data_IF_460007128839
#
_entry.id   IF_460007128839
#
_cell.length_a   1.000
_cell.length_b   1.000
_cell.length_c   1.000
_cell.angle_alpha   90.00
_cell.angle_beta   90.00
_cell.angle_gamma   90.00
#
_symmetry.space_group_name_H-M   'P 1'
#
loop_
_entity.id
_entity.type
_entity.pdbx_description
1 polymer ?
#
# COMPACT_ATOMS: atom_id res chain seq x y z
N UNK A 1 40.68 14.40 -2.98
CA UNK A 1 39.40 14.62 -2.79
C UNK A 1 38.65 13.17 -3.39
N UNK A 2 38.14 12.55 -2.72
CA UNK A 2 37.64 10.89 -2.81
C UNK A 2 36.12 11.22 -2.99
N UNK A 3 35.66 11.40 -4.08
CA UNK A 3 34.03 11.52 -4.51
C UNK A 3 33.09 10.64 -3.96
N UNK A 4 32.78 10.87 -2.87
CA UNK A 4 32.07 9.40 -1.98
C UNK A 4 30.60 9.69 -3.03
N UNK A 5 31.20 8.29 -3.36
CA UNK A 5 30.27 7.96 -4.35
C UNK A 5 28.13 7.38 -4.31
N UNK A 6 27.51 8.04 -4.88
CA UNK A 6 25.98 7.49 -4.67
C UNK A 6 25.27 6.91 -4.40
N UNK A 7 26.12 5.76 -3.73
CA UNK A 7 25.75 4.88 -2.75
C UNK A 7 25.11 4.46 -1.91
N UNK A 8 24.42 5.77 -1.26
CA UNK A 8 24.42 6.24 0.37
C UNK A 8 22.36 6.63 0.32
N UNK A 9 22.52 7.21 -1.00
CA UNK A 9 21.16 8.09 -0.91
C UNK A 9 20.39 7.63 -2.42
N UNK A 10 20.16 6.17 -2.57
CA UNK A 10 19.34 5.41 -3.86
C UNK A 10 17.93 6.49 -4.28
N UNK A 11 17.63 6.81 -3.15
CA UNK A 11 16.49 7.86 -3.88
C UNK A 11 16.42 9.43 -3.59
N UNK A 12 17.74 9.92 -3.74
CA UNK A 12 17.70 11.30 -3.74
C UNK A 12 17.14 11.81 -5.06
N UNK A 13 16.04 12.74 -5.01
CA UNK A 13 15.28 13.40 -5.98
C UNK A 13 14.13 12.67 -6.68
N UNK A 14 13.85 11.44 -5.94
CA UNK A 14 12.64 10.33 -6.28
C UNK A 14 11.29 10.85 -4.80
N UNK A 15 10.33 11.20 -5.52
CA UNK A 15 9.03 11.41 -4.74
C UNK A 15 8.84 10.35 -4.48
N UNK A 16 8.81 10.38 -2.85
CA UNK A 16 8.06 8.49 -2.28
C UNK A 16 6.62 9.10 -1.92
N UNK A 17 5.31 8.08 -1.69
CA UNK A 17 4.40 8.06 -0.86
C UNK A 17 4.46 7.03 -0.03
N UNK A 18 3.89 6.84 0.94
CA UNK A 18 3.54 6.28 2.05
C UNK A 18 2.26 6.69 2.81
N UNK A 19 1.72 5.39 2.39
CA UNK A 19 -0.08 5.46 3.19
C UNK A 19 0.05 5.01 4.34
N UNK A 20 -0.44 5.49 5.77
CA UNK A 20 -0.57 5.28 6.87
C UNK A 20 0.88 5.81 7.55
N UNK A 21 1.72 6.74 6.81
CA UNK A 21 3.01 6.94 7.00
C UNK A 21 3.40 7.82 8.75
N UNK A 22 2.26 7.67 9.71
CA UNK A 22 2.32 8.33 11.04
C UNK A 22 2.61 7.32 11.91
N UNK A 23 2.10 6.22 11.87
CA UNK A 23 2.52 5.33 12.88
C UNK A 23 2.73 3.92 12.22
N UNK A 24 3.70 2.83 13.70
CA UNK A 24 3.58 1.53 13.42
C UNK A 24 5.03 1.27 12.25
N UNK A 25 4.66 0.57 11.47
CA UNK A 25 5.40 -0.09 10.43
C UNK A 25 5.22 1.40 9.23
N UNK A 26 4.20 1.70 8.97
CA UNK A 26 4.06 2.67 7.92
C UNK A 26 5.24 4.12 8.47
N UNK A 27 5.28 4.22 10.13
CA UNK A 27 6.70 5.32 10.09
C UNK A 27 8.11 4.81 10.47
N UNK A 28 8.00 3.54 10.51
CA UNK A 28 9.38 3.47 10.27
C UNK A 28 10.07 3.14 8.63
N UNK A 29 9.02 2.64 7.61
CA UNK A 29 9.15 2.41 6.28
C UNK A 29 9.42 4.09 5.83
N UNK A 30 8.98 5.30 6.81
CA UNK A 30 8.75 5.95 6.25
C UNK A 30 10.48 7.15 6.38
N UNK A 31 10.71 6.37 7.93
CA UNK A 31 12.02 7.26 8.53
C UNK A 31 13.12 6.30 7.59
N UNK A 32 13.18 5.17 6.70
CA UNK A 32 13.69 4.45 6.34
C UNK A 32 14.27 5.28 4.86
N UNK A 33 13.02 5.30 4.23
CA UNK A 33 12.84 5.81 2.80
C UNK A 33 13.40 7.60 2.78
N UNK A 34 12.90 8.23 3.90
CA UNK A 34 13.59 9.65 4.22
C UNK A 34 14.96 9.34 4.33
N UNK A 35 15.72 8.60 5.42
CA UNK A 35 17.20 8.61 5.56
C UNK A 35 18.04 8.15 4.09
N UNK A 36 16.89 7.59 2.83
CA UNK A 36 17.86 7.38 1.72
C UNK A 36 17.62 8.34 1.02
N UNK A 37 17.46 9.31 1.07
CA UNK A 37 16.96 10.75 0.36
C UNK A 37 15.98 10.86 -0.31
N UNK A 38 14.79 10.77 0.02
CA UNK A 38 13.34 10.69 -0.70
C UNK A 38 12.88 11.96 -0.17
N UNK A 39 12.29 12.71 -1.41
CA UNK A 39 11.16 13.30 -1.27
C UNK A 39 10.12 12.74 -0.74
N UNK A 40 9.90 12.70 0.46
CA UNK A 40 8.83 11.62 0.92
C UNK A 40 7.29 12.38 1.33
N UNK A 41 6.26 11.69 1.18
CA UNK A 41 4.73 12.18 1.02
C UNK A 41 4.79 11.49 2.00
N UNK A 42 4.08 11.93 3.67
CA UNK A 42 3.56 11.14 4.08
C UNK A 42 1.82 11.31 4.19
N UNK A 43 0.88 9.97 4.26
CA UNK A 43 -0.09 10.40 4.17
C UNK A 43 -0.50 10.18 5.38
N UNK A 44 -1.31 10.88 6.40
CA UNK A 44 -1.99 10.37 7.48
C UNK A 44 -3.52 10.85 7.20
N UNK A 45 -3.93 10.01 8.26
CA UNK A 45 -5.56 10.47 8.54
C UNK A 45 -6.25 11.35 9.64
N UNK A 46 -5.40 11.62 10.99
CA UNK A 46 -5.03 12.21 11.63
C UNK A 46 -3.82 13.40 11.60
N UNK A 47 -3.87 14.72 11.45
CA UNK A 47 -3.19 16.05 11.65
C UNK A 47 -2.06 15.85 12.46
N UNK A 48 -2.45 15.59 13.85
CA UNK A 48 -1.51 15.93 15.09
C UNK A 48 -0.60 15.03 14.98
N UNK A 49 -1.00 13.35 14.74
CA UNK A 49 -0.06 12.49 14.81
C UNK A 49 0.28 12.34 13.33
N UNK A 50 0.51 12.92 12.25
CA UNK A 50 0.91 13.02 11.14
C UNK A 50 1.73 13.98 11.33
N UNK A 51 1.51 15.05 11.44
CA UNK A 51 2.75 15.96 11.94
C UNK A 51 4.11 15.78 12.89
N UNK A 52 3.74 15.48 14.58
CA UNK A 52 4.37 14.89 14.88
C UNK A 52 5.29 13.93 14.64
N UNK A 53 5.06 12.32 13.27
CA UNK A 53 5.46 11.82 12.91
C UNK A 53 6.00 12.33 12.14
N UNK A 54 5.98 13.73 11.45
CA UNK A 54 7.10 14.14 10.05
C UNK A 54 7.92 15.18 11.15
N UNK A 55 7.89 15.29 11.93
CA UNK A 55 8.85 16.43 12.93
C UNK A 55 10.24 15.43 13.07
N UNK A 56 9.33 13.91 13.43
CA UNK A 56 10.51 12.86 14.29
C UNK A 56 10.82 12.31 13.12
N UNK A 57 10.33 12.09 11.93
CA UNK A 57 11.24 11.76 11.00
C UNK A 57 12.60 12.79 10.14
N UNK A 58 11.51 13.95 10.39
CA UNK A 58 13.29 15.12 10.25
C UNK A 58 13.75 15.23 11.13
N UNK A 59 13.98 15.11 12.03
CA UNK A 59 14.70 15.07 12.95
C UNK A 59 15.92 14.00 13.41
N UNK A 60 14.95 12.61 12.77
CA UNK A 60 16.33 11.52 13.03
C UNK A 60 16.55 11.42 11.58
N UNK A 61 16.44 11.78 10.59
CA UNK A 61 16.82 10.99 9.29
C UNK A 61 17.93 12.54 8.70
N UNK A 62 17.72 13.74 9.05
CA UNK A 62 18.00 15.05 8.88
C UNK A 62 17.27 15.74 6.99
N UNK A 63 16.48 14.51 7.11
CA UNK A 63 15.59 15.26 5.65
C UNK A 63 15.02 15.91 5.68
N UNK A 64 14.56 17.47 5.60
CA UNK A 64 13.71 18.50 5.52
C UNK A 64 13.03 17.91 3.96
N UNK A 65 12.70 16.97 3.30
CA UNK A 65 11.94 17.01 2.09
C UNK A 65 10.81 16.05 2.68
N UNK A 66 10.04 16.48 3.41
CA UNK A 66 9.21 15.64 3.90
C UNK A 66 7.39 16.32 4.44
N UNK A 67 7.13 15.78 3.49
CA UNK A 67 5.57 16.51 3.58
C UNK A 67 4.69 15.49 4.06
N UNK A 68 3.47 15.98 4.60
CA UNK A 68 2.41 15.54 5.35
C UNK A 68 1.08 15.84 4.34
N UNK A 69 0.66 14.89 3.50
CA UNK A 69 -0.56 15.14 3.18
C UNK A 69 -2.16 14.27 3.98
N UNK A 70 -3.25 14.87 4.26
CA UNK A 70 -4.27 14.13 4.84
C UNK A 70 -5.11 13.46 4.27
N UNK A 71 -5.42 12.05 4.05
CA UNK A 71 -6.63 11.61 3.90
C UNK A 71 -7.08 10.39 4.67
N UNK A 72 -8.20 9.99 4.77
CA UNK A 72 -9.03 8.75 5.44
C UNK A 72 -8.88 8.33 4.33
N UNK A 73 -8.26 6.73 3.73
CA UNK A 73 -8.43 5.88 2.90
C UNK A 73 -9.73 4.80 2.96
N UNK A 74 -11.11 5.12 3.82
CA UNK A 74 -11.84 4.07 4.10
C UNK A 74 -13.15 5.35 3.36
N UNK A 75 -12.60 6.56 2.78
CA UNK A 75 -13.36 7.89 2.03
C UNK A 75 -12.62 8.13 0.54
N UNK A 76 -13.69 7.76 -0.16
CA UNK A 76 -13.28 7.70 -1.74
C UNK A 76 -13.08 9.45 -2.04
N UNK A 77 -13.96 10.53 -1.30
CA UNK A 77 -13.52 11.98 -1.96
C UNK A 77 -12.86 12.07 -0.71
N UNK A 78 -12.07 11.95 0.01
CA UNK A 78 -10.80 12.23 1.13
C UNK A 78 -9.59 11.90 -0.37
N UNK A 79 -9.97 10.37 -0.64
CA UNK A 79 -8.86 9.89 -1.62
C UNK A 79 -8.40 10.86 -2.49
N UNK A 80 -9.25 11.11 -3.53
CA UNK A 80 -9.35 12.43 -4.64
C UNK A 80 -9.07 13.58 -3.83
N UNK A 81 -9.35 14.34 -2.94
CA UNK A 81 -8.85 15.26 -2.44
C UNK A 81 -7.32 15.32 -2.50
N UNK A 82 -6.72 14.31 -1.81
CA UNK A 82 -5.44 13.59 -1.82
C UNK A 82 -4.73 13.87 -2.67
N UNK A 83 -5.18 13.02 -3.88
CA UNK A 83 -4.43 13.14 -5.06
C UNK A 83 -4.29 14.40 -5.49
N UNK A 84 -5.71 15.28 -5.73
CA UNK A 84 -5.64 16.52 -6.18
C UNK A 84 -4.68 17.65 -5.84
N UNK A 85 -4.90 17.47 -4.28
CA UNK A 85 -3.17 18.17 -4.21
C UNK A 85 -1.83 17.76 -3.89
N UNK A 86 -1.79 16.46 -3.95
CA UNK A 86 -0.77 15.85 -4.33
C UNK A 86 -0.14 16.26 -5.77
N UNK A 87 -1.37 16.16 -7.21
CA UNK A 87 -0.74 16.53 -8.24
C UNK A 87 -0.71 18.01 -8.65
N UNK A 88 -1.33 18.81 -7.48
CA UNK A 88 -0.92 20.31 -7.49
C UNK A 88 0.62 20.48 -7.47
N UNK A 89 1.20 19.64 -6.63
CA UNK A 89 2.54 19.95 -5.90
C UNK A 89 3.66 19.39 -6.75
N UNK A 90 3.32 17.94 -7.23
CA UNK A 90 4.43 16.72 -8.17
C UNK A 90 3.50 16.51 -9.52
N UNK A 91 4.46 16.47 -10.03
CA UNK A 91 4.19 16.24 -11.57
C UNK A 91 4.33 14.75 -11.72
N UNK A 92 5.16 13.86 -10.76
CA UNK A 92 6.06 12.72 -10.89
C UNK A 92 5.70 11.88 -9.49
N UNK A 93 5.45 10.70 -9.81
CA UNK A 93 5.50 9.61 -8.72
C UNK A 93 6.58 8.71 -8.67
N UNK A 94 7.54 8.25 -8.18
CA UNK A 94 8.36 7.04 -8.26
C UNK A 94 8.39 6.05 -7.34
N UNK A 95 7.67 6.65 -6.33
CA UNK A 95 7.26 4.71 -5.24
C UNK A 95 5.65 5.26 -4.70
N UNK A 96 4.56 4.52 -4.74
CA UNK A 96 3.78 4.46 -3.74
C UNK A 96 3.60 2.88 -2.94
N UNK A 97 3.70 3.34 -1.75
CA UNK A 97 3.62 2.46 -0.74
C UNK A 97 2.42 2.47 0.18
N UNK A 98 1.61 1.14 -0.80
CA UNK A 98 0.11 0.93 0.09
C UNK A 98 0.44 0.18 1.25
N UNK A 99 0.71 0.83 2.24
CA UNK A 99 0.78 0.03 3.46
C UNK A 99 -0.13 0.46 4.46
N UNK A 100 -1.20 1.59 4.93
CA UNK A 100 -2.12 1.74 5.82
C UNK A 100 -3.18 0.39 5.68
N UNK A 101 -3.67 -0.03 6.64
CA UNK A 101 -4.80 -1.08 6.97
C UNK A 101 -5.43 -1.19 8.41
N UNK A 102 -6.23 -1.75 8.49
CA UNK A 102 -7.36 -1.98 10.05
C UNK A 102 -7.63 -2.86 10.26
N UNK A 103 -8.45 -3.32 11.22
CA UNK A 103 -9.33 -4.50 11.66
C UNK A 103 -9.91 -4.17 12.13
N UNK A 104 -11.60 -4.69 12.23
CA UNK A 104 -13.01 -4.38 12.74
C UNK A 104 -13.19 -5.55 13.49
N UNK A 105 -13.54 -5.21 14.83
CA UNK A 105 -13.92 -6.59 15.59
C UNK A 105 -15.46 -6.66 15.15
N UNK A 106 -16.18 -5.75 14.58
CA UNK A 106 -17.76 -5.43 14.30
C UNK A 106 -17.65 -5.34 12.98
N UNK A 107 -19.01 -5.63 12.26
CA UNK A 107 -19.48 -4.95 11.08
C UNK A 107 -19.54 -3.39 11.31
N UNK A 108 -18.43 -2.51 10.71
CA UNK A 108 -18.92 -1.04 9.90
C UNK A 108 -19.36 -0.35 9.09
N UNK A 109 -19.65 0.65 8.58
CA UNK A 109 -19.48 1.31 7.27
C UNK A 109 -19.26 2.15 7.48
N UNK A 110 -18.33 2.68 6.04
CA UNK A 110 -17.49 4.25 5.83
C UNK A 110 -18.39 5.17 5.67
N UNK A 111 -18.25 6.16 5.50
CA UNK A 111 -19.07 7.73 4.82
C UNK A 111 -19.93 7.13 3.32
N UNK A 112 -19.09 6.17 2.78
CA UNK A 112 -19.18 5.69 1.18
C UNK A 112 -20.10 4.73 1.18
N UNK A 113 -20.75 3.94 2.45
CA UNK A 113 -21.64 2.63 2.41
C UNK A 113 -20.86 1.51 1.96
N UNK A 114 -19.61 1.72 2.85
CA UNK A 114 -18.70 0.52 2.39
C UNK A 114 -18.41 -0.10 4.03
N UNK A 115 -18.24 -1.47 3.53
CA UNK A 115 -17.34 -2.28 4.55
C UNK A 115 -15.96 -1.96 5.02
N UNK A 116 -15.96 -1.15 5.66
CA UNK A 116 -14.74 -0.17 6.53
C UNK A 116 -13.05 -1.15 6.24
N UNK A 117 -13.25 -2.36 6.55
CA UNK A 117 -11.97 -3.11 6.21
C UNK A 117 -11.71 -3.40 4.75
N UNK A 118 -12.48 -3.92 4.11
CA UNK A 118 -12.45 -4.24 2.81
C UNK A 118 -11.87 -2.40 1.94
N UNK A 119 -13.32 -1.93 2.45
CA UNK A 119 -12.75 -0.20 2.07
C UNK A 119 -11.41 0.28 2.10
N UNK A 120 -10.78 0.14 3.13
CA UNK A 120 -9.61 0.56 3.70
C UNK A 120 -8.09 0.20 3.64
N UNK A 121 -8.86 -1.29 3.45
CA UNK A 121 -7.75 -2.37 2.96
C UNK A 121 -7.24 -2.59 1.31
N UNK A 122 -8.11 -2.52 0.81
CA UNK A 122 -8.29 -2.64 -0.83
C UNK A 122 -8.71 -1.47 -1.32
N UNK A 123 -9.79 -1.21 -1.00
CA UNK A 123 -10.42 -0.15 -2.02
C UNK A 123 -9.98 1.08 -2.26
N UNK A 124 -9.06 1.89 -0.94
CA UNK A 124 -8.45 2.82 -0.90
C UNK A 124 -7.26 2.59 -1.52
N UNK A 125 -6.24 1.78 -1.56
CA UNK A 125 -4.96 1.47 -2.40
C UNK A 125 -5.66 1.07 -3.84
N UNK A 126 -6.64 0.73 -3.74
CA UNK A 126 -7.20 0.59 -5.66
C UNK A 126 -7.23 1.71 -5.91
N UNK A 127 -7.97 2.59 -5.49
CA UNK A 127 -8.77 3.82 -6.04
C UNK A 127 -7.59 5.06 -6.13
N UNK A 128 -6.81 5.00 -5.03
CA UNK A 128 -5.37 5.61 -4.89
C UNK A 128 -4.73 5.45 -6.02
N UNK A 129 -3.72 4.46 -6.25
CA UNK A 129 -3.34 3.54 -7.12
C UNK A 129 -3.46 4.19 -8.77
N UNK A 130 -4.95 3.90 -8.79
CA UNK A 130 -5.24 4.69 -10.10
C UNK A 130 -5.68 5.74 -10.68
N UNK A 131 -5.74 6.63 -9.53
CA UNK A 131 -5.74 8.10 -9.84
C UNK A 131 -4.55 8.47 -9.57
N UNK A 132 -3.80 7.74 -9.06
CA UNK A 132 -2.27 8.68 -9.46
C UNK A 132 -1.02 7.97 -10.53
N UNK A 133 -1.60 6.65 -11.24
CA UNK A 133 -0.93 6.16 -12.07
C UNK A 133 -0.66 7.25 -13.54
N UNK A 134 -1.24 8.52 -13.80
CA UNK A 134 -0.35 9.40 -14.48
C UNK A 134 1.03 10.08 -13.85
N UNK A 135 1.26 10.35 -12.34
CA UNK A 135 2.41 10.38 -11.75
C UNK A 135 3.59 9.41 -11.68
N UNK A 136 2.94 8.06 -11.51
CA UNK A 136 3.80 6.92 -11.39
C UNK A 136 3.86 6.87 -12.89
N UNK A 137 3.42 6.58 -14.18
CA UNK A 137 4.04 6.81 -15.46
C UNK A 137 5.06 8.22 -15.97
N UNK A 138 4.51 8.81 -15.42
CA UNK A 138 5.85 9.98 -15.53
C UNK A 138 6.95 10.50 -14.67
N UNK A 139 6.93 9.28 -13.66
CA UNK A 139 7.99 9.22 -12.55
C UNK A 139 8.87 7.79 -12.90
N UNK A 140 8.13 6.89 -14.45
CA UNK A 140 9.02 5.77 -14.52
C UNK A 140 10.69 5.85 -15.14
N UNK A 141 11.23 5.02 -14.38
CA UNK A 141 11.01 3.59 -14.11
C UNK A 141 10.26 4.08 -12.51
N UNK A 142 9.01 3.49 -11.83
CA UNK A 142 8.11 3.66 -10.80
C UNK A 142 7.65 2.13 -10.24
N UNK A 143 7.20 2.74 -9.23
CA UNK A 143 7.34 0.83 -8.24
C UNK A 143 5.85 1.48 -7.25
N UNK A 144 4.81 0.24 -7.55
CA UNK A 144 4.17 0.23 -6.47
C UNK A 144 4.47 -1.43 -5.34
N UNK A 145 4.26 -1.00 -4.16
CA UNK A 145 4.41 -1.86 -3.12
C UNK A 145 3.08 -1.89 -2.14
N UNK A 146 2.49 -3.13 -2.34
CA UNK A 146 0.73 -3.18 -1.62
C UNK A 146 1.72 -4.08 -0.42
N UNK A 147 1.06 -3.59 0.43
CA UNK A 147 1.25 -4.46 1.94
C UNK A 147 -0.03 -5.46 1.95
N UNK A 148 0.69 -7.00 1.81
CA UNK A 148 -0.55 -7.92 2.27
C UNK A 148 -0.01 -8.50 3.80
N UNK A 149 -0.36 -9.77 3.72
CA UNK A 149 -0.08 -10.30 5.08
C UNK A 149 0.13 -11.66 4.79
N UNK A 150 0.32 -12.34 5.93
CA UNK A 150 0.46 -13.63 5.91
C UNK A 150 -1.12 -14.12 5.79
N UNK A 151 -1.73 -14.18 6.19
CA UNK A 151 -3.48 -13.67 6.30
C UNK A 151 -4.43 -14.22 5.81
N UNK A 152 -3.25 -13.65 3.82
CA UNK A 152 -4.15 -13.83 2.50
C UNK A 152 -4.05 -15.45 2.23
N UNK A 153 -3.04 -16.21 2.60
CA UNK A 153 -3.40 -17.53 2.43
C UNK A 153 -4.10 -18.58 3.15
N UNK A 154 -5.11 -17.55 4.43
CA UNK A 154 -6.32 -18.14 4.89
C UNK A 154 -7.42 -17.66 4.14
N UNK A 155 -7.31 -16.20 3.03
CA UNK A 155 -9.08 -15.69 3.03
C UNK A 155 -9.27 -16.05 1.54
N UNK A 156 -10.35 -15.79 1.28
CA UNK A 156 -11.62 -16.45 0.39
C UNK A 156 -11.66 -15.08 0.05
N UNK A 157 -12.20 -14.81 -1.33
CA UNK A 157 -13.17 -13.95 -1.98
C UNK A 157 -14.50 -14.37 -1.94
N UNK A 158 -15.36 -13.51 -1.48
CA UNK A 158 -16.82 -13.87 -0.95
C UNK A 158 -17.55 -12.99 -2.35
N UNK A 159 -17.16 -13.07 -3.79
CA UNK A 159 -17.91 -12.47 -4.25
C UNK A 159 -19.37 -12.10 -4.20
N UNK A 160 -20.47 -12.58 -3.60
CA UNK A 160 -21.68 -13.03 -3.19
C UNK A 160 -21.99 -12.03 -2.24
N UNK A 161 -21.02 -11.81 -1.49
CA UNK A 161 -21.20 -10.86 0.12
C UNK A 161 -19.80 -10.36 0.97
N UNK A 162 -18.90 -9.50 -0.38
CA UNK A 162 -18.03 -8.82 -0.52
C UNK A 162 -17.91 -8.14 0.42
N UNK A 163 -18.82 -7.47 1.10
CA UNK A 163 -19.50 -6.20 2.32
C UNK A 163 -19.90 -6.84 3.51
N UNK A 164 -19.88 -8.60 3.49
CA UNK A 164 -20.11 -8.78 4.69
C UNK A 164 -21.33 -8.58 5.52
N UNK A 165 -22.71 -7.95 4.29
CA UNK A 165 -23.71 -7.95 4.59
C UNK A 165 -24.73 -8.61 5.25
N UNK A 166 -24.36 -9.76 4.80
CA UNK A 166 -25.27 -11.65 5.77
C UNK A 166 -24.11 -12.13 6.32
N UNK A 167 -23.37 -12.23 6.40
CA UNK A 167 -22.34 -12.60 7.27
C UNK A 167 -20.58 -11.71 7.59
N UNK A 168 -20.50 -11.22 8.75
CA UNK A 168 -18.99 -10.70 9.19
C UNK A 168 -18.50 -11.06 9.99
N UNK A 169 -17.25 -11.60 9.68
CA UNK A 169 -16.14 -11.93 10.72
C UNK A 169 -15.11 -11.31 10.49
N UNK A 170 -14.48 -10.84 11.86
CA UNK A 170 -13.22 -9.99 11.77
C UNK A 170 -12.24 -10.34 10.91
N UNK A 171 -11.71 -11.91 11.56
CA UNK A 171 -10.72 -12.90 10.83
C UNK A 171 -10.76 -12.59 9.24
N UNK A 172 -12.59 -13.47 9.11
CA UNK A 172 -12.98 -13.69 7.50
C UNK A 172 -12.47 -12.06 6.75
N UNK A 173 -12.95 -11.37 7.10
CA UNK A 173 -12.98 -9.85 6.28
C UNK A 173 -11.60 -9.27 6.30
N UNK A 174 -10.54 -9.49 7.29
CA UNK A 174 -9.21 -8.97 7.66
C UNK A 174 -8.63 -10.63 6.08
N UNK A 175 -8.50 -11.30 6.28
CA UNK A 175 -8.15 -12.36 5.10
C UNK A 175 -8.01 -12.06 3.61
N UNK A 176 -9.98 -12.01 3.83
CA UNK A 176 -10.30 -11.36 2.38
C UNK A 176 -9.68 -10.39 2.14
N UNK A 177 -9.51 -9.45 2.42
CA UNK A 177 -8.92 -7.92 2.19
C UNK A 177 -7.63 -7.84 1.90
N UNK A 178 -6.76 -8.81 2.85
CA UNK A 178 -4.83 -9.12 2.12
C UNK A 178 -5.07 -10.12 0.91
N UNK A 179 -6.02 -10.80 0.77
CA UNK A 179 -5.80 -11.82 -0.89
C UNK A 179 -6.55 -10.83 -1.86
N UNK A 180 -7.31 -10.09 -1.32
CA UNK A 180 -7.76 -8.52 -2.48
C UNK A 180 -6.84 -8.12 -3.23
N UNK A 181 -5.58 -7.52 -1.99
CA UNK A 181 -4.11 -7.28 -1.96
C UNK A 181 -3.77 -8.12 -3.20
N UNK A 182 -3.22 -9.09 -3.10
CA UNK A 182 -2.10 -10.01 -3.76
C UNK A 182 -3.48 -9.29 -5.49
N UNK A 183 -4.19 -10.48 -5.03
CA UNK A 183 -4.85 -10.38 -6.36
C UNK A 183 -4.80 -9.09 -7.12
N UNK A 184 -5.18 -8.17 -6.64
CA UNK A 184 -5.01 -6.63 -7.28
C UNK A 184 -3.28 -6.03 -7.34
N UNK A 185 -2.37 -6.65 -6.85
CA UNK A 185 -1.55 -6.39 -7.68
C UNK A 185 -0.96 -7.19 -8.44
N UNK A 186 -1.31 -8.15 -8.45
CA UNK A 186 -1.19 -9.41 -10.05
C UNK A 186 -1.95 -8.50 -10.75
N UNK A 187 -3.41 -8.28 -10.96
CA UNK A 187 -3.75 -7.77 -11.66
C UNK A 187 -3.19 -6.16 -12.50
N UNK A 188 -3.19 -5.49 -11.53
CA UNK A 188 -1.84 -4.15 -11.72
C UNK A 188 -0.92 -4.23 -12.81
N UNK A 189 -0.24 -5.12 -12.17
CA UNK A 189 0.83 -5.37 -12.52
C UNK A 189 0.86 -5.90 -14.48
N UNK A 190 -0.15 -7.16 -14.91
CA UNK A 190 -0.14 -7.40 -15.97
C UNK A 190 -0.99 -6.28 -16.90
N UNK A 191 -1.57 -5.06 -15.93
CA UNK A 191 -2.17 -4.14 -16.90
C UNK A 191 -1.21 -2.95 -17.37
N UNK A 192 0.06 -3.16 -16.24
CA UNK A 192 0.74 -2.09 -16.41
C UNK A 192 2.28 -2.74 -17.05
N UNK A 193 2.07 -3.34 -17.99
CA UNK A 193 3.25 -4.15 -18.56
C UNK A 193 3.30 -3.47 -19.81
N UNK A 194 5.10 -2.95 -20.04
CA UNK A 194 5.35 -2.19 -20.69
C UNK A 194 5.26 -0.89 -20.40
N UNK A 195 4.82 0.15 -19.46
CA UNK A 195 4.47 1.17 -18.78
C UNK A 195 5.62 1.75 -18.01
N UNK A 196 6.48 0.93 -17.95
CA UNK A 196 8.04 1.08 -16.81
C UNK A 196 7.35 1.39 -15.18
N UNK A 197 5.89 1.01 -15.21
CA UNK A 197 5.84 0.92 -13.80
C UNK A 197 5.63 -0.36 -13.49
N UNK A 198 6.05 -0.89 -12.30
CA UNK A 198 5.92 -2.33 -11.82
C UNK A 198 5.33 -1.91 -10.00
N UNK A 199 4.15 -3.04 -10.30
CA UNK A 199 3.94 -3.43 -9.04
C UNK A 199 4.16 -4.93 -8.00
N UNK A 200 4.63 -4.97 -6.73
CA UNK A 200 4.47 -5.82 -5.72
C UNK A 200 3.95 -6.22 -4.88
N UNK A 201 3.57 -7.37 -4.16
CA UNK A 201 2.99 -7.16 -2.72
C UNK A 201 4.16 -7.84 -2.10
N UNK A 202 3.73 -7.53 -1.05
CA UNK A 202 4.50 -8.10 0.20
C UNK A 202 4.00 -8.09 1.46
N UNK A 203 4.58 -9.45 2.30
CA UNK A 203 4.35 -9.61 3.39
C UNK A 203 5.07 -9.25 4.33
N UNK A 204 4.68 -8.68 5.93
CA UNK A 204 5.79 -7.97 6.52
C UNK A 204 5.70 -9.06 7.89
N UNK A 205 5.51 -10.30 8.10
CA UNK A 205 5.60 -10.88 8.95
C UNK A 205 4.32 -10.76 9.90
N UNK A 206 4.48 -10.98 11.32
CA UNK A 206 3.53 -10.53 12.57
C UNK A 206 4.74 -9.64 13.21
N UNK A 207 3.86 -8.27 12.77
CA UNK A 207 4.52 -7.24 13.28
C UNK A 207 3.47 -6.43 14.25
N UNK A 208 4.48 -6.27 15.55
CA UNK A 208 3.82 -5.35 16.71
C UNK A 208 3.18 -3.69 16.02
N UNK A 209 2.10 -4.12 15.37
CA UNK A 209 1.49 -2.97 15.14
C UNK A 209 0.31 -2.31 15.77
N UNK A 210 -0.56 -1.17 15.58
CA UNK A 210 -1.89 -0.44 16.37
C UNK A 210 -3.21 -1.50 16.13
N UNK A 211 -3.15 -2.79 15.23
CA UNK A 211 -3.47 -3.29 14.46
C UNK A 211 -4.12 -4.12 15.90
N UNK A 212 -5.39 -4.48 16.28
CA UNK A 212 -6.37 -5.13 16.99
C UNK A 212 -6.18 -6.24 16.98
N UNK A 213 -5.50 -7.52 17.64
CA UNK A 213 -5.65 -8.95 16.94
C UNK A 213 -6.54 -9.40 17.59
N UNK A 214 -7.66 -10.13 17.02
CA UNK A 214 -8.30 -10.80 17.36
C UNK A 214 -7.78 -11.79 18.45
N UNK A 215 -8.54 -12.78 19.52
CA UNK A 215 -8.05 -13.85 20.15
C UNK A 215 -8.48 -14.76 18.99
N UNK A 216 -7.61 -16.11 18.99
CA UNK A 216 -6.67 -16.42 19.97
C UNK A 216 -5.23 -15.66 19.47
N UNK A 217 -4.85 -15.17 18.19
CA UNK A 217 -3.67 -14.30 18.00
C UNK A 217 -2.89 -13.96 18.54
N UNK A 218 -3.68 -12.88 19.75
CA UNK A 218 -3.23 -12.15 20.53
C UNK A 218 -2.24 -13.03 21.72
N UNK A 219 -2.62 -14.31 21.97
CA UNK A 219 -1.60 -15.22 22.57
C UNK A 219 0.06 -15.23 22.20
N UNK A 220 0.14 -15.32 20.67
CA UNK A 220 1.19 -15.46 20.28
C UNK A 220 1.79 -13.89 19.85
N UNK A 221 1.42 -13.10 20.50
CA UNK A 221 1.78 -11.68 21.02
C UNK A 221 3.50 -11.71 21.34
N UNK A 222 3.84 -12.67 21.89
CA UNK A 222 5.58 -13.00 22.23
C UNK A 222 6.52 -13.09 20.52
N UNK A 223 5.76 -13.44 20.00
CA UNK A 223 6.22 -13.87 18.36
C UNK A 223 6.21 -12.46 17.24
N UNK A 224 5.48 -11.64 17.93
CA UNK A 224 5.47 -10.48 16.87
C UNK A 224 7.09 -9.58 16.92
N UNK A 225 7.78 -9.63 16.00
CA UNK A 225 8.61 -8.58 15.32
C UNK A 225 8.31 -7.23 15.80
N UNK A 226 9.62 -6.33 15.64
CA UNK A 226 9.29 -5.35 15.80
C UNK A 226 8.92 -4.54 14.15
N UNK A 227 8.25 -3.21 14.74
CA UNK A 227 8.08 -2.30 13.26
C UNK A 227 9.13 -2.22 12.74
N UNK A 228 10.24 -2.08 12.93
CA UNK A 228 11.14 -2.06 12.34
C UNK A 228 11.81 -3.21 11.32
N UNK A 229 11.72 -4.20 11.86
CA UNK A 229 11.76 -5.68 10.92
C UNK A 229 10.42 -5.85 10.05
N UNK A 230 9.23 -5.58 10.52
CA UNK A 230 8.45 -5.51 9.47
C UNK A 230 8.53 -5.08 8.40
N UNK A 231 9.21 -3.56 8.59
CA UNK A 231 9.42 -2.75 7.22
C UNK A 231 10.47 -3.03 6.56
N UNK A 232 11.45 -3.85 6.72
CA UNK A 232 12.32 -4.12 6.01
C UNK A 232 12.05 -4.54 4.71
N UNK A 233 10.84 -5.39 4.00
CA UNK A 233 11.14 -6.23 2.83
C UNK A 233 10.34 -4.68 1.74
N UNK A 234 9.35 -3.93 2.82
CA UNK A 234 8.73 -3.05 1.70
C UNK A 234 9.45 -2.01 1.76
N UNK A 235 10.93 -1.73 2.62
CA UNK A 235 11.49 -0.71 2.17
C UNK A 235 12.78 -1.41 1.00
N UNK A 236 13.14 -2.37 1.09
CA UNK A 236 13.23 -2.96 0.15
C UNK A 236 13.16 -2.94 -1.12
N UNK A 237 11.45 -3.42 -1.17
CA UNK A 237 11.11 -3.15 -2.17
C UNK A 237 11.12 -1.79 -3.21
N UNK A 238 10.92 -0.93 -2.17
CA UNK A 238 10.85 0.66 -2.59
C UNK A 238 12.17 0.67 -3.16
N UNK A 239 12.88 0.35 -2.56
CA UNK A 239 14.58 1.26 -3.07
C UNK A 239 15.81 0.65 -3.22
N UNK A 240 15.62 -0.93 -3.42
CA UNK A 240 16.53 -1.66 -3.49
C UNK A 240 17.01 -1.47 -5.46
N UNK A 241 17.92 -1.74 -6.03
CA UNK A 241 18.27 -2.19 -7.24
C UNK A 241 18.19 -3.22 -7.96
N UNK A 242 18.45 -4.25 -6.70
CA UNK A 242 18.05 -5.51 -7.62
C UNK A 242 16.49 -6.03 -7.10
N UNK A 243 15.64 -5.18 -7.21
CA UNK A 243 14.39 -5.38 -7.24
C UNK A 243 13.61 -4.56 -8.70
N UNK A 244 14.72 -4.22 -9.42
CA UNK A 244 14.33 -3.30 -10.67
C UNK A 244 13.88 -3.85 -11.94
N UNK A 245 12.49 -3.38 -12.35
CA UNK A 245 11.64 -4.29 -13.36
C UNK A 245 11.35 -5.31 -12.95
N UNK A 246 11.44 -6.18 -11.70
CA UNK A 246 10.63 -6.85 -10.54
C UNK A 246 9.44 -6.84 -10.87
N UNK A 247 7.98 -7.56 -11.60
CA UNK A 247 6.98 -7.07 -11.84
C UNK A 247 5.83 -8.11 -11.45
N UNK A 248 4.65 -8.12 -10.73
CA UNK A 248 4.12 -9.01 -10.49
C UNK A 248 3.88 -10.22 -9.48
N UNK A 249 4.70 -9.99 -8.80
CA UNK A 249 5.69 -10.18 -7.62
C UNK A 249 5.09 -10.30 -6.07
N UNK A 250 5.41 -11.72 -5.39
CA UNK A 250 4.96 -11.59 -3.92
C UNK A 250 6.78 -12.04 -2.90
N UNK A 251 6.84 -11.11 -2.08
CA UNK A 251 8.01 -10.78 -1.49
C UNK A 251 7.45 -11.36 0.44
N UNK A 252 8.26 -12.32 0.73
CA UNK A 252 8.14 -12.70 2.27
C UNK A 252 8.79 -11.94 2.93
N UNK A 253 8.72 -12.23 4.24
CA UNK A 253 9.63 -11.08 5.85
C UNK A 253 10.65 -10.95 5.09
N UNK A 254 11.71 -11.63 4.52
CA UNK A 254 12.97 -11.55 4.45
C UNK A 254 13.34 -10.88 2.87
N UNK A 255 12.12 -10.24 2.30
CA UNK A 255 12.55 -9.91 1.12
C UNK A 255 12.60 -10.27 0.30
N UNK A 256 12.44 -11.94 0.07
CA UNK A 256 12.62 -12.52 -1.00
C UNK A 256 11.27 -13.22 -1.91
N UNK A 257 11.70 -12.91 -3.35
CA UNK A 257 10.01 -13.58 -3.82
C UNK A 257 10.00 -15.03 -3.86
N UNK A 258 8.44 -15.22 -3.52
CA UNK A 258 8.27 -16.23 -3.35
C UNK A 258 6.73 -16.55 -3.88
N UNK A 259 6.42 -17.68 -3.80
CA UNK A 259 4.79 -18.01 -3.78
C UNK A 259 4.19 -17.66 -3.20
N UNK A 260 2.90 -17.27 -3.51
CA UNK A 260 1.68 -16.37 -2.81
C UNK A 260 0.72 -17.79 -2.70
N UNK A 261 -0.53 -17.56 -1.73
CA UNK A 261 -1.61 -18.55 -2.17
C UNK A 261 -1.84 -18.92 -3.42
N UNK A 262 -2.45 -20.49 -3.77
CA UNK A 262 -3.33 -20.66 -4.88
C UNK A 262 -4.32 -19.77 -5.30
N UNK A 263 -5.33 -19.22 -4.18
CA UNK A 263 -6.14 -18.20 -4.85
C UNK A 263 -5.99 -16.94 -5.27
N UNK A 264 -4.60 -16.89 -4.85
CA UNK A 264 -4.07 -14.92 -5.46
C UNK A 264 -3.53 -15.64 -7.23
N UNK A 265 -3.43 -16.45 -7.46
CA UNK A 265 -3.17 -16.90 -9.06
C UNK A 265 -4.25 -17.54 -9.63
N UNK A 266 -5.32 -17.17 -9.52
CA UNK A 266 -6.76 -17.20 -10.06
C UNK A 266 -6.88 -15.85 -11.10
N UNK A 267 -6.60 -15.59 -12.53
CA UNK A 267 -6.81 -14.47 -13.24
C UNK A 267 -7.82 -14.21 -13.23
N UNK A 268 -9.29 -15.29 -12.89
CA UNK A 268 -10.50 -14.81 -13.40
C UNK A 268 -11.47 -13.87 -12.39
N UNK A 269 -10.68 -14.43 -11.28
CA UNK A 269 -11.50 -13.98 -9.68
C UNK A 269 -10.23 -12.51 -9.58
N UNK A 270 -9.01 -12.42 -10.45
CA UNK A 270 -8.12 -11.05 -9.88
C UNK A 270 -9.20 -9.82 -10.96
N UNK A 271 -9.22 -10.56 -12.34
CA UNK A 271 -10.58 -9.34 -13.45
C UNK A 271 -11.45 -9.24 -12.91
N UNK A 272 -12.51 -9.95 -12.44
CA UNK A 272 -13.51 -9.68 -11.65
C UNK A 272 -13.26 -8.74 -10.17
N UNK A 273 -12.34 -9.05 -9.44
CA UNK A 273 -12.18 -8.39 -8.11
C UNK A 273 -11.97 -7.06 -8.95
N UNK A 274 -11.12 -6.85 -9.88
CA UNK A 274 -10.75 -5.38 -10.04
C UNK A 274 -11.96 -4.74 -11.08
N UNK A 275 -12.80 -5.41 -11.73
CA UNK A 275 -14.07 -4.85 -12.24
C UNK A 275 -15.28 -4.11 -10.92
N UNK A 276 -15.55 -5.46 -10.17
CA UNK A 276 -16.33 -4.57 -8.89
C UNK A 276 -16.03 -3.44 -7.88
N UNK A 277 -14.19 -3.37 -8.10
CA UNK A 277 -13.19 -2.43 -7.22
C UNK A 277 -13.84 -1.35 -8.02
N UNK A 278 -13.28 -1.27 -9.20
CA UNK A 278 -13.88 -0.36 -10.28
C UNK A 278 -15.12 0.36 -10.02
N UNK A 279 -16.24 -0.18 -9.83
CA UNK A 279 -17.77 -0.08 -9.86
C UNK A 279 -17.97 0.54 -8.24
N UNK A 280 -17.11 -0.26 -7.18
CA UNK A 280 -17.40 0.04 -5.98
C UNK A 280 -16.32 1.48 -5.59
N UNK A 281 -15.75 1.78 -6.09
CA UNK A 281 -14.66 3.27 -6.32
C UNK A 281 -15.05 4.12 -6.95
N UNK A 282 -16.27 3.88 -7.73
CA UNK A 282 -17.00 5.00 -9.15
C UNK A 282 -15.62 5.53 -9.36
N UNK A 283 -14.78 4.59 -10.50
CA UNK A 283 -13.78 4.77 -10.97
C UNK A 283 -14.10 4.87 -12.44
N UNK A 284 -14.02 5.92 -13.22
CA UNK A 284 -14.35 5.66 -14.79
C UNK A 284 -13.33 4.85 -15.42
N UNK A 285 -13.50 4.85 -16.26
CA UNK A 285 -12.85 3.82 -17.53
C UNK A 285 -11.58 4.27 -17.98
N UNK A 286 -11.56 5.49 -18.38
CA UNK A 286 -9.93 6.26 -18.47
C UNK A 286 -9.18 6.41 -17.83
N UNK A 287 -9.72 6.34 -16.15
CA UNK A 287 -9.01 6.62 -15.29
C UNK A 287 -7.99 4.83 -14.85
N UNK A 288 -7.92 3.87 -16.03
CA UNK A 288 -8.12 2.53 -15.43
C UNK A 288 -6.78 2.54 -16.38
N UNK A 289 -6.01 1.68 -15.70
CA UNK A 289 -4.42 1.32 -16.52
C UNK A 289 -5.04 0.01 -17.88
N UNK A 290 -4.37 0.30 -18.79
CA UNK A 290 -4.80 -0.70 -19.88
C UNK A 290 -5.59 -0.21 -21.15
N UNK A 291 -6.62 0.48 -20.45
CA UNK A 291 -7.74 1.62 -21.31
C UNK A 291 -6.98 2.37 -22.85
N UNK A 292 -6.28 1.52 -23.35
CA UNK A 292 -6.18 2.41 -24.46
C UNK A 292 -7.11 2.59 -25.51
N UNK A 293 -7.97 3.94 -25.87
CA UNK A 293 -8.91 4.11 -26.53
C UNK A 293 -8.47 3.69 -27.42
N UNK A 294 -9.72 2.07 -28.04
CA UNK A 294 -9.64 1.90 -29.21
C UNK A 294 -10.13 2.72 -30.23
#
# INVERSE_FOLDING_TARGET
MVTQSNSDEPLKGKVVMVTGGNAGMGKEISLALAAKGANLVMVSRDRARGEAARADVEQKTGNTSVELLLADLSSQQSIRNLIKEFMARHDRLHVLVNNAGVTMARRAETVDGLETVFATNHLGPFLLTNLVLPALTAGAPSRVVTVSSAAHSMGKMNFDDLQGTRKFGEISAYNQSKLANVLFTYELARRLEGTGVTANAVEPGFVKTNLTVPFPFSLFSFMRGSAVDGAKPSVFLASSPEVEGVNGSFFNVKGVATKSSNLSYDADAARRLWLVSAELAHLEEKQQPGFAAR
#
